data_IF_299380877830
#
_entry.id   IF_299380877830
#
_cell.length_a   1.000
_cell.length_b   1.000
_cell.length_c   1.000
_cell.angle_alpha   90.00
_cell.angle_beta   90.00
_cell.angle_gamma   90.00
#
_symmetry.space_group_name_H-M   'P 1'
#
loop_
_entity.id
_entity.type
_entity.pdbx_description
1 polymer ?
#
# COMPACT_ATOMS: atom_id res chain seq x y z
N UNK A 1 4.20 -31.07 -9.78
CA UNK A 1 3.14 -30.26 -8.94
C UNK A 1 4.33 -29.51 -7.45
N UNK A 2 5.50 -30.23 -7.28
CA UNK A 2 6.29 -29.71 -5.92
C UNK A 2 6.97 -28.70 -6.69
N UNK A 3 7.75 -28.52 -7.66
CA UNK A 3 8.64 -27.51 -8.31
C UNK A 3 7.72 -26.33 -8.58
N UNK A 4 6.25 -26.11 -9.38
CA UNK A 4 5.53 -24.40 -9.40
C UNK A 4 5.79 -24.34 -7.59
N UNK A 5 5.19 -25.07 -7.30
CA UNK A 5 4.86 -24.81 -5.54
C UNK A 5 5.86 -24.03 -4.86
N UNK A 6 7.04 -24.69 -5.25
CA UNK A 6 8.39 -23.87 -4.22
C UNK A 6 8.28 -22.66 -4.96
N UNK A 7 8.42 -22.54 -6.88
CA UNK A 7 8.40 -20.99 -7.34
C UNK A 7 8.04 -20.49 -7.10
N UNK A 8 6.70 -20.85 -6.96
CA UNK A 8 5.11 -19.79 -6.52
C UNK A 8 5.60 -18.76 -4.87
N UNK A 9 6.21 -20.12 -3.73
CA UNK A 9 6.17 -19.49 -2.60
C UNK A 9 8.04 -18.34 -2.95
N UNK A 10 8.65 -19.06 -3.46
CA UNK A 10 10.37 -18.21 -3.36
C UNK A 10 9.47 -16.76 -4.19
N UNK A 11 9.07 -16.71 -5.23
CA UNK A 11 8.45 -15.23 -5.70
C UNK A 11 7.85 -14.81 -5.10
N UNK A 12 7.31 -15.30 -4.19
CA UNK A 12 5.86 -14.56 -3.26
C UNK A 12 7.34 -13.70 -2.13
N UNK A 13 7.86 -15.05 -1.64
CA UNK A 13 9.19 -14.39 -0.52
C UNK A 13 9.77 -13.00 -1.26
N UNK A 14 10.37 -13.84 -2.22
CA UNK A 14 11.46 -12.05 -2.89
C UNK A 14 10.53 -10.98 -2.89
N UNK A 15 9.10 -10.98 -3.53
CA UNK A 15 8.13 -10.15 -3.48
C UNK A 15 8.33 -9.54 -1.74
N UNK A 16 7.82 -10.33 -1.47
CA UNK A 16 7.72 -9.48 0.41
C UNK A 16 8.76 -9.18 0.69
N UNK A 17 10.08 -9.55 0.73
CA UNK A 17 11.44 -9.43 1.29
C UNK A 17 11.77 -8.30 0.20
N UNK A 18 11.66 -8.32 -0.82
CA UNK A 18 11.67 -6.38 -1.68
C UNK A 18 11.20 -5.23 -1.00
N UNK A 19 9.58 -5.41 -0.79
CA UNK A 19 8.85 -4.52 -0.20
C UNK A 19 8.92 -4.23 1.36
N UNK A 20 9.72 -4.79 2.19
CA UNK A 20 10.12 -4.64 3.55
C UNK A 20 11.56 -3.86 3.85
N UNK A 21 12.09 -4.23 2.31
CA UNK A 21 13.85 -3.36 1.81
C UNK A 21 13.46 -1.96 1.80
N UNK A 22 12.13 -1.94 0.53
CA UNK A 22 12.22 -0.66 0.04
C UNK A 22 10.87 0.37 1.53
N UNK A 23 10.83 -0.22 2.00
CA UNK A 23 9.48 0.05 3.20
C UNK A 23 11.07 0.79 3.87
N UNK A 24 12.03 -0.05 4.75
CA UNK A 24 12.91 0.57 5.57
C UNK A 24 13.86 1.38 4.94
N UNK A 25 13.98 1.57 3.96
CA UNK A 25 15.05 2.16 3.00
C UNK A 25 14.50 3.61 3.07
N UNK A 26 13.06 3.92 2.50
CA UNK A 26 11.91 4.98 2.28
C UNK A 26 12.05 5.76 3.48
N UNK A 27 11.60 4.83 4.86
CA UNK A 27 11.60 5.15 5.79
C UNK A 27 12.76 6.35 6.64
N UNK A 28 14.06 5.23 5.87
CA UNK A 28 15.34 5.73 6.91
C UNK A 28 15.98 7.08 6.02
N UNK A 29 15.51 6.84 4.84
CA UNK A 29 16.58 8.06 3.83
C UNK A 29 15.04 9.36 4.25
N UNK A 30 13.51 8.90 3.85
CA UNK A 30 13.07 10.29 3.94
C UNK A 30 12.85 10.94 5.07
N UNK A 31 12.99 9.99 6.43
CA UNK A 31 13.61 11.10 7.92
C UNK A 31 14.63 11.59 7.96
N UNK A 32 15.61 11.23 7.10
CA UNK A 32 17.56 12.19 6.92
C UNK A 32 17.03 13.01 5.94
N UNK A 33 16.64 12.74 5.08
CA UNK A 33 16.34 14.66 4.01
C UNK A 33 15.36 15.08 4.37
N UNK A 34 14.10 14.56 5.29
CA UNK A 34 13.25 15.49 5.72
C UNK A 34 12.23 15.43 4.49
N UNK A 35 11.83 14.17 4.14
CA UNK A 35 11.05 14.17 2.67
C UNK A 35 9.81 13.41 3.05
N UNK A 36 8.55 14.18 3.14
CA UNK A 36 7.17 13.57 3.47
C UNK A 36 6.46 12.48 2.45
N UNK A 37 7.26 12.84 1.03
CA UNK A 37 6.45 11.56 0.46
C UNK A 37 7.07 10.48 0.19
N UNK A 38 8.59 10.70 0.35
CA UNK A 38 8.86 9.02 0.57
C UNK A 38 9.17 8.48 1.91
N UNK A 39 8.51 9.34 3.26
CA UNK A 39 8.15 8.73 4.28
C UNK A 39 7.37 8.17 4.19
N UNK A 40 5.72 8.75 3.37
CA UNK A 40 4.56 7.91 2.93
C UNK A 40 4.99 7.25 1.99
N UNK A 41 5.43 6.89 1.13
CA UNK A 41 5.96 5.85 0.73
C UNK A 41 6.19 4.58 1.18
N UNK A 42 7.04 4.79 2.21
CA UNK A 42 7.76 3.78 2.83
C UNK A 42 6.74 2.65 3.75
N UNK A 43 6.30 4.15 5.07
CA UNK A 43 4.94 4.05 5.64
C UNK A 43 3.87 3.10 4.85
N UNK A 44 3.44 3.17 3.73
CA UNK A 44 2.23 3.19 3.20
C UNK A 44 2.98 1.01 3.02
N UNK A 45 3.92 1.00 2.54
CA UNK A 45 4.20 -0.24 2.27
C UNK A 45 4.49 -1.12 2.97
N UNK A 46 5.24 -0.91 4.82
CA UNK A 46 5.01 -1.49 5.87
C UNK A 46 3.69 -1.60 6.20
N UNK A 47 2.49 -0.42 6.46
CA UNK A 47 1.27 -0.55 6.62
C UNK A 47 0.60 -2.29 5.92
N UNK A 48 1.02 -1.40 4.31
CA UNK A 48 0.28 -2.62 3.63
C UNK A 48 0.81 -4.29 3.97
N UNK A 49 2.08 -4.22 4.12
CA UNK A 49 2.55 -5.76 4.36
C UNK A 49 2.12 -6.22 5.52
N UNK A 50 2.35 -5.35 6.67
CA UNK A 50 1.67 -6.12 8.25
C UNK A 50 0.32 -6.21 7.69
N UNK A 51 -0.48 -5.96 6.81
CA UNK A 51 -2.24 -5.84 7.12
C UNK A 51 -2.34 -7.68 6.27
N UNK A 52 -1.03 -7.73 5.02
CA UNK A 52 -1.09 -8.58 4.12
C UNK A 52 -0.82 -9.86 4.94
N UNK A 53 -0.08 -9.99 5.90
CA UNK A 53 0.37 -10.93 6.86
C UNK A 53 -0.84 -11.37 7.46
N UNK A 54 -1.63 -10.30 8.29
CA UNK A 54 -3.02 -10.40 9.08
C UNK A 54 -3.84 -11.00 8.35
N UNK A 55 -3.63 -10.99 6.96
CA UNK A 55 -5.14 -11.67 6.00
C UNK A 55 -4.60 -12.74 5.78
N UNK A 56 -3.22 -13.02 5.77
CA UNK A 56 -2.70 -14.86 5.99
C UNK A 56 -2.90 -15.33 6.73
N UNK A 57 -2.62 -14.82 8.14
CA UNK A 57 -3.23 -15.62 9.12
C UNK A 57 -4.62 -15.80 9.13
N UNK A 58 -5.62 -14.92 9.38
CA UNK A 58 -6.75 -14.95 8.82
C UNK A 58 -7.37 -16.26 8.04
N UNK A 59 -6.79 -16.34 7.03
CA UNK A 59 -7.23 -17.35 5.68
C UNK A 59 -6.66 -18.89 6.04
N UNK A 60 -5.47 -18.33 7.22
CA UNK A 60 -4.94 -20.10 7.39
C UNK A 60 -6.03 -20.38 8.70
N UNK A 61 -6.57 -19.32 9.44
CA UNK A 61 -7.35 -19.42 10.76
C UNK A 61 -8.82 -20.17 10.21
N UNK A 62 -9.59 -19.51 8.70
CA UNK A 62 -10.29 -19.95 8.15
C UNK A 62 -10.66 -21.57 7.68
N UNK A 63 -9.06 -21.82 7.56
CA UNK A 63 -8.83 -23.24 6.81
C UNK A 63 -9.25 -24.66 7.75
N UNK A 64 -9.23 -23.94 9.14
CA UNK A 64 -9.31 -25.12 10.07
C UNK A 64 -10.74 -25.73 10.03
N UNK A 65 -10.52 -26.94 9.92
CA UNK A 65 -12.07 -27.44 9.71
C UNK A 65 -13.40 -27.48 10.29
N UNK A 66 -13.29 -27.05 11.36
CA UNK A 66 -14.56 -26.59 12.21
C UNK A 66 -14.96 -24.68 11.99
N UNK A 67 -14.13 -23.96 10.95
CA UNK A 67 -14.42 -22.59 11.10
C UNK A 67 -14.98 -23.11 9.64
N UNK A 68 -14.08 -23.89 8.46
CA UNK A 68 -14.37 -23.67 7.55
C UNK A 68 -16.03 -23.99 6.81
N UNK A 69 -16.54 -25.32 7.74
CA UNK A 69 -17.54 -25.73 7.73
C UNK A 69 -18.65 -24.09 8.01
N UNK A 70 -18.68 -23.11 8.74
CA UNK A 70 -18.97 -22.14 8.74
C UNK A 70 -19.24 -21.15 8.12
N UNK A 71 -19.59 -21.09 7.11
CA UNK A 71 -19.87 -19.87 5.90
C UNK A 71 -20.06 -18.58 6.69
N UNK A 72 -20.64 -18.96 7.82
CA UNK A 72 -21.16 -16.74 8.25
C UNK A 72 -19.78 -16.68 8.83
N UNK A 73 -19.35 -17.73 9.91
CA UNK A 73 -18.18 -17.40 10.58
C UNK A 73 -17.33 -16.56 9.80
N UNK A 74 -16.75 -17.61 8.84
CA UNK A 74 -15.53 -17.17 7.62
C UNK A 74 -16.11 -15.47 7.01
N UNK A 75 -17.15 -15.71 6.50
CA UNK A 75 -17.80 -14.62 5.78
C UNK A 75 -17.34 -13.07 7.11
N UNK A 76 -17.70 -13.36 8.01
CA UNK A 76 -17.47 -12.27 9.76
C UNK A 76 -15.86 -12.21 9.40
N UNK A 77 -15.18 -12.89 9.59
CA UNK A 77 -13.70 -13.23 9.68
C UNK A 77 -12.79 -12.07 8.43
N UNK A 78 -13.37 -12.46 7.27
CA UNK A 78 -12.85 -11.94 6.01
C UNK A 78 -13.31 -10.42 5.86
N UNK A 79 -14.81 -9.96 5.97
CA UNK A 79 -15.41 -8.51 6.29
C UNK A 79 -14.59 -8.29 7.36
N UNK A 80 -14.07 -8.46 8.57
CA UNK A 80 -13.21 -7.85 9.79
C UNK A 80 -11.82 -7.23 8.87
N UNK A 81 -11.22 -8.51 8.49
CA UNK A 81 -9.82 -8.06 8.21
C UNK A 81 -10.07 -7.29 7.15
N UNK A 82 -10.57 -7.13 6.28
CA UNK A 82 -11.04 -5.85 5.07
C UNK A 82 -11.20 -4.58 5.66
N UNK A 83 -12.29 -4.63 6.60
CA UNK A 83 -12.50 -3.26 7.54
C UNK A 83 -11.29 -2.83 8.45
N UNK A 84 -10.82 -3.97 8.96
CA UNK A 84 -9.01 -3.15 9.68
C UNK A 84 -8.12 -2.45 8.50
N UNK A 85 -7.98 -3.82 7.14
CA UNK A 85 -7.04 -2.86 6.54
C UNK A 85 -7.78 -1.52 6.20
N UNK A 86 -9.47 -1.36 5.48
CA UNK A 86 -9.59 0.23 5.04
C UNK A 86 -9.45 0.95 6.35
N UNK A 87 -9.70 0.82 7.63
CA UNK A 87 -9.32 1.78 8.81
C UNK A 87 -8.11 2.02 8.85
N UNK A 88 -6.85 1.14 8.91
CA UNK A 88 -5.88 1.57 9.02
C UNK A 88 -4.43 2.12 7.84
N UNK A 89 -5.34 2.08 6.46
CA UNK A 89 -4.61 2.91 5.24
C UNK A 89 -5.43 4.34 5.43
N UNK A 90 -6.58 4.31 5.43
CA UNK A 90 -7.08 5.71 6.00
C UNK A 90 -6.96 6.52 6.46
N UNK A 91 -6.24 5.94 7.93
CA UNK A 91 -5.64 6.83 9.39
C UNK A 91 -4.43 7.61 8.82
N UNK A 92 -3.73 6.11 8.41
CA UNK A 92 -2.53 6.70 7.51
C UNK A 92 -2.72 7.82 6.90
N UNK A 93 -3.10 7.74 5.45
CA UNK A 93 -3.44 8.47 4.76
C UNK A 93 -4.38 10.45 5.76
N UNK A 94 -4.64 10.10 6.41
CA UNK A 94 -5.51 10.85 7.20
C UNK A 94 -4.12 11.89 8.05
N UNK A 95 -3.03 11.05 8.59
CA UNK A 95 -2.43 11.69 9.44
C UNK A 95 -0.89 12.07 8.41
N UNK A 96 -0.90 11.53 7.44
CA UNK A 96 0.06 12.55 6.06
C UNK A 96 -0.57 13.46 5.66
N UNK A 97 -2.09 13.54 5.21
CA UNK A 97 -2.54 14.77 4.81
C UNK A 97 -2.48 16.17 5.69
N UNK A 98 -2.59 15.50 7.25
CA UNK A 98 -2.37 16.58 7.98
C UNK A 98 -1.26 17.28 8.28
N UNK A 99 0.10 16.40 8.65
CA UNK A 99 1.44 16.76 8.09
C UNK A 99 1.64 17.58 6.78
N UNK A 100 1.38 17.50 5.97
CA UNK A 100 1.67 18.16 4.36
C UNK A 100 0.83 19.16 4.48
N UNK A 101 -0.17 18.98 5.12
CA UNK A 101 -0.70 20.53 4.96
C UNK A 101 0.03 21.48 5.86
N UNK A 102 0.31 21.35 7.62
CA UNK A 102 1.13 22.02 8.27
C UNK A 102 2.61 22.00 7.47
N UNK A 103 2.86 21.34 7.13
CA UNK A 103 4.37 21.79 6.11
C UNK A 103 3.78 22.67 5.16
N UNK A 104 2.98 22.59 4.09
CA UNK A 104 2.56 23.77 3.72
C UNK A 104 2.23 25.38 4.46
N UNK A 105 1.98 25.12 5.57
CA UNK A 105 0.83 26.07 6.49
C UNK A 105 2.52 26.48 6.87
N UNK A 106 3.46 25.86 7.03
CA UNK A 106 5.23 26.64 7.68
C UNK A 106 5.95 26.86 6.63
N UNK A 107 5.46 27.39 5.34
CA UNK A 107 6.31 27.48 4.09
C UNK A 107 7.21 26.52 3.84
N UNK A 108 6.43 25.71 3.47
CA UNK A 108 6.84 24.60 2.86
C UNK A 108 8.00 23.71 3.62
N UNK A 109 8.70 22.87 3.11
CA UNK A 109 9.72 21.89 3.54
C UNK A 109 11.06 21.19 2.65
N UNK A 110 12.83 21.78 2.82
CA UNK A 110 13.66 22.19 2.46
C UNK A 110 14.11 20.20 2.35
N UNK A 111 13.38 19.60 1.03
CA UNK A 111 14.61 18.69 0.86
C UNK A 111 15.16 18.49 -0.45
N UNK A 112 16.50 17.52 0.18
CA UNK A 112 17.09 17.63 -0.62
C UNK A 112 17.17 17.21 -1.94
N UNK A 113 16.78 18.02 -2.79
CA UNK A 113 16.38 17.45 -3.99
C UNK A 113 17.12 16.01 -4.90
N UNK A 114 18.58 16.10 -4.53
CA UNK A 114 19.36 15.65 -5.24
C UNK A 114 19.44 14.67 -4.98
N UNK A 115 19.35 13.26 -3.63
CA UNK A 115 19.19 12.83 -2.78
C UNK A 115 17.73 12.17 -2.95
N UNK A 116 16.88 12.83 -3.15
CA UNK A 116 15.39 12.88 -2.94
C UNK A 116 15.10 11.73 -4.96
N UNK A 117 15.59 12.61 -5.90
CA UNK A 117 15.81 11.84 -7.18
C UNK A 117 16.68 11.11 -6.78
N UNK A 118 17.79 10.79 -6.49
CA UNK A 118 18.73 9.43 -6.57
C UNK A 118 17.57 8.53 -5.87
N UNK A 119 17.30 8.70 -4.85
CA UNK A 119 16.01 7.84 -4.44
C UNK A 119 15.28 7.56 -5.22
N UNK A 120 14.43 8.42 -5.40
CA UNK A 120 13.13 8.14 -6.35
C UNK A 120 13.38 7.52 -7.99
N UNK A 121 14.57 7.84 -8.48
CA UNK A 121 15.19 6.48 -9.61
C UNK A 121 15.24 5.02 -9.33
N UNK A 122 16.02 5.13 -8.10
CA UNK A 122 16.57 3.48 -7.41
C UNK A 122 14.93 3.26 -6.56
N UNK A 123 14.19 3.20 -6.28
CA UNK A 123 12.83 2.92 -6.65
C UNK A 123 11.86 2.67 -7.73
N UNK A 124 11.89 3.73 -8.39
CA UNK A 124 11.33 3.48 -9.67
C UNK A 124 11.89 2.25 -10.47
N UNK A 125 13.44 2.14 -10.48
CA UNK A 125 13.94 1.06 -11.10
C UNK A 125 13.93 -0.36 -10.62
N UNK A 126 13.73 0.08 -8.67
CA UNK A 126 13.43 -1.39 -8.10
C UNK A 126 12.17 -1.90 -8.02
N UNK A 127 10.90 -0.87 -8.26
CA UNK A 127 9.47 -1.30 -8.69
C UNK A 127 9.59 -2.01 -10.10
N UNK A 128 10.35 -1.59 -10.54
CA UNK A 128 10.23 -1.93 -12.40
C UNK A 128 10.84 -3.35 -12.07
N UNK A 129 11.93 -3.32 -11.35
CA UNK A 129 12.55 -4.77 -11.65
C UNK A 129 11.77 -5.79 -11.01
N UNK A 130 11.25 -5.33 -9.77
CA UNK A 130 9.93 -6.39 -9.04
C UNK A 130 8.90 -6.70 -9.86
N UNK A 131 8.67 -5.77 -10.38
CA UNK A 131 7.52 -6.36 -11.51
C UNK A 131 7.82 -7.15 -12.36
N UNK A 132 9.12 -7.03 -13.38
CA UNK A 132 9.60 -7.97 -14.37
C UNK A 132 9.65 -9.10 -14.23
N UNK A 133 10.44 -9.14 -13.19
CA UNK A 133 10.97 -10.37 -12.19
C UNK A 133 9.54 -11.54 -11.95
N UNK A 134 8.83 -10.46 -11.70
CA UNK A 134 7.09 -11.54 -11.40
C UNK A 134 6.14 -11.80 -12.60
N UNK A 135 6.27 -11.18 -13.68
CA UNK A 135 5.72 -11.24 -14.64
C UNK A 135 6.61 -11.97 -15.47
N UNK A 136 8.06 -12.48 -15.44
CA UNK A 136 8.20 -13.23 -16.45
C UNK A 136 8.73 -14.34 -16.04
N UNK A 137 8.90 -14.56 -14.59
CA UNK A 137 9.33 -15.93 -13.82
C UNK A 137 7.95 -16.73 -13.23
N UNK A 138 6.64 -15.64 -13.25
CA UNK A 138 5.56 -15.53 -13.16
C UNK A 138 4.50 -16.56 -14.30
N UNK A 139 4.69 -16.57 -15.51
CA UNK A 139 4.54 -16.82 -16.38
C UNK A 139 4.55 -18.44 -16.26
N UNK A 140 5.23 -19.03 -16.30
CA UNK A 140 5.78 -20.34 -15.79
C UNK A 140 4.64 -21.29 -14.48
N UNK A 141 4.53 -20.54 -13.71
CA UNK A 141 4.04 -20.70 -12.44
C UNK A 141 2.27 -20.88 -12.41
N UNK A 142 1.52 -19.44 -13.66
CA UNK A 142 -0.01 -20.00 -14.12
C UNK A 142 -0.90 -19.58 -12.54
N UNK A 143 -0.12 -19.00 -11.73
CA UNK A 143 -0.59 -18.65 -10.19
C UNK A 143 -1.38 -17.14 -10.39
N UNK A 144 -2.72 -17.19 -9.88
CA UNK A 144 -3.31 -15.72 -9.66
C UNK A 144 -2.58 -15.06 -8.56
N UNK A 145 -2.05 -15.58 -7.88
CA UNK A 145 -1.65 -15.06 -6.54
C UNK A 145 -0.15 -14.14 -7.20
N UNK A 146 0.89 -14.54 -7.60
CA UNK A 146 1.87 -13.99 -8.56
C UNK A 146 1.43 -12.62 -9.57
N UNK A 147 0.47 -13.40 -10.43
CA UNK A 147 0.13 -11.96 -11.10
C UNK A 147 -0.75 -10.99 -10.49
N UNK A 148 -1.18 -11.25 -9.11
CA UNK A 148 -1.81 -10.18 -8.40
C UNK A 148 -0.48 -9.25 -7.88
N UNK A 149 0.37 -9.99 -7.10
CA UNK A 149 1.43 -9.14 -7.09
C UNK A 149 1.97 -8.52 -7.83
N UNK A 150 2.01 -8.83 -9.65
CA UNK A 150 3.10 -8.33 -10.41
C UNK A 150 2.02 -7.40 -10.64
N UNK A 151 0.83 -7.00 -10.84
CA UNK A 151 -0.29 -5.85 -10.94
C UNK A 151 0.01 -4.75 -10.04
N UNK A 152 0.59 -5.39 -8.57
CA UNK A 152 0.85 -4.10 -7.25
C UNK A 152 2.24 -3.68 -7.42
N UNK A 153 3.02 -4.40 -8.01
CA UNK A 153 4.07 -3.94 -8.45
C UNK A 153 4.17 -3.13 -9.61
N UNK A 154 3.58 -3.02 -10.85
CA UNK A 154 3.55 -2.55 -11.62
C UNK A 154 2.58 -0.69 -11.00
N UNK A 155 1.72 -0.92 -10.33
CA UNK A 155 1.11 0.03 -9.70
C UNK A 155 2.00 0.87 -8.90
N UNK A 156 2.70 0.57 -8.23
CA UNK A 156 3.83 0.73 -7.50
C UNK A 156 4.84 1.10 -8.01
N UNK A 157 5.31 0.93 -9.46
CA UNK A 157 6.03 1.76 -10.57
C UNK A 157 6.04 2.98 -10.75
N UNK A 158 4.68 2.54 -11.00
CA UNK A 158 3.64 4.52 -12.12
C UNK A 158 3.76 5.31 -10.44
N UNK A 159 3.44 4.50 -9.06
CA UNK A 159 3.68 5.58 -8.00
C UNK A 159 4.93 6.23 -8.17
N UNK A 160 5.69 5.53 -7.71
CA UNK A 160 7.15 6.03 -7.91
C UNK A 160 7.69 6.81 -8.58
N UNK A 161 7.12 6.14 -10.26
CA UNK A 161 7.62 7.33 -11.20
C UNK A 161 7.06 8.72 -11.07
N UNK A 162 5.75 8.60 -10.94
CA UNK A 162 4.82 10.36 -9.98
C UNK A 162 6.07 10.97 -9.39
N UNK A 163 6.57 10.10 -8.66
CA UNK A 163 7.40 11.14 -7.36
C UNK A 163 8.97 11.57 -7.88
N UNK A 164 9.04 10.62 -8.87
CA UNK A 164 10.36 10.88 -9.14
C UNK A 164 10.14 12.09 -10.20
N UNK A 165 9.11 12.04 -10.93
CA UNK A 165 8.57 13.02 -11.93
C UNK A 165 8.27 14.46 -10.91
N UNK A 166 7.83 14.59 -9.96
CA UNK A 166 7.82 15.32 -8.99
C UNK A 166 8.66 15.87 -8.42
N UNK A 167 9.61 15.26 -8.00
CA UNK A 167 11.10 15.44 -7.74
C UNK A 167 11.60 16.28 -8.88
N UNK A 168 11.40 15.82 -10.44
CA UNK A 168 12.42 16.34 -11.23
C UNK A 168 11.61 17.53 -11.17
N UNK A 169 10.43 18.23 -11.17
CA UNK A 169 9.93 19.40 -11.77
C UNK A 169 10.72 20.04 -10.21
N UNK A 170 10.58 20.01 -9.07
CA UNK A 170 11.27 20.38 -7.71
C UNK A 170 12.90 20.78 -8.23
N UNK A 171 13.29 19.91 -8.76
CA UNK A 171 14.57 20.54 -9.53
C UNK A 171 14.89 21.71 -10.42
N UNK A 172 14.22 21.26 -11.58
CA UNK A 172 13.90 22.25 -12.47
C UNK A 172 13.76 23.76 -11.70
N UNK A 173 12.49 23.56 -11.01
CA UNK A 173 12.48 25.08 -10.00
C UNK A 173 13.57 25.68 -9.52
N UNK A 174 14.06 24.82 -8.49
CA UNK A 174 15.36 25.07 -7.86
C UNK A 174 16.28 26.20 -8.95
N UNK A 175 16.42 25.88 -10.64
CA UNK A 175 17.24 26.23 -11.01
C UNK A 175 16.22 27.62 -11.86
N UNK A 176 15.27 27.99 -11.34
CA UNK A 176 14.63 29.30 -12.11
C UNK A 176 14.63 29.85 -10.94
N UNK A 177 14.12 31.38 -11.36
CA UNK A 177 13.88 32.26 -10.00
C UNK A 177 12.59 32.07 -9.29
N UNK A 178 11.92 30.84 -9.42
CA UNK A 178 10.86 30.45 -8.68
C UNK A 178 11.26 29.32 -7.31
N UNK A 179 12.82 29.32 -7.02
CA UNK A 179 12.89 28.47 -6.35
C UNK A 179 12.49 28.45 -4.95
N UNK A 180 11.94 29.25 -4.44
CA UNK A 180 11.13 29.42 -3.03
C UNK A 180 10.04 27.91 -3.41
N UNK A 181 9.35 28.07 -4.77
CA UNK A 181 7.79 26.54 -4.48
C UNK A 181 8.29 26.24 -4.40
N UNK A 182 10.16 25.34 -5.17
CA UNK A 182 10.57 24.02 -4.60
C UNK A 182 10.27 23.31 -2.73
N UNK A 183 10.65 24.15 -2.27
CA UNK A 183 10.06 23.64 -0.80
C UNK A 183 8.54 23.51 -0.65
N UNK A 184 7.40 23.76 -1.49
CA UNK A 184 6.13 22.97 -1.45
C UNK A 184 6.13 21.76 -1.92
N UNK A 185 6.35 21.29 -2.83
CA UNK A 185 6.54 20.39 -4.34
C UNK A 185 6.43 18.95 -3.22
N UNK A 186 7.36 18.30 -2.57
CA UNK A 186 7.20 17.55 -1.30
C UNK A 186 6.17 17.60 -0.78
N UNK A 187 5.55 18.42 0.25
CA UNK A 187 4.27 18.46 0.52
C UNK A 187 3.44 18.61 0.10
N UNK A 188 2.84 18.84 -1.29
CA UNK A 188 1.81 19.28 -2.67
C UNK A 188 1.62 17.50 -2.99
N UNK A 189 2.94 16.75 -3.10
CA UNK A 189 2.85 15.32 -3.70
C UNK A 189 1.78 14.46 -2.55
N UNK A 190 2.10 14.79 -1.49
CA UNK A 190 1.48 13.89 -0.60
C UNK A 190 0.36 14.23 0.05
N UNK A 191 -0.24 15.29 -0.45
CA UNK A 191 -1.88 16.05 -0.30
C UNK A 191 -2.22 14.94 -1.23
N UNK A 192 -2.01 15.05 -2.66
CA UNK A 192 -2.00 14.88 -3.88
C UNK A 192 -2.38 13.02 -3.88
N UNK A 193 -1.30 12.35 -3.47
CA UNK A 193 -1.44 10.95 -3.11
C UNK A 193 -2.06 10.68 -2.03
N UNK A 194 -2.47 11.54 -0.93
CA UNK A 194 -3.35 11.38 0.44
C UNK A 194 -4.72 11.09 -0.77
N UNK A 195 -4.96 12.22 -0.99
CA UNK A 195 -6.63 12.37 -1.85
C UNK A 195 -6.69 11.41 -2.24
N UNK A 196 -5.75 10.92 -3.22
CA UNK A 196 -6.10 9.93 -4.37
C UNK A 196 -6.16 8.43 -3.69
N UNK A 197 -5.53 8.12 -2.50
CA UNK A 197 -5.45 6.69 -1.97
C UNK A 197 -6.93 6.66 -1.05
N UNK A 198 -7.21 7.72 -0.36
CA UNK A 198 -8.07 7.64 0.41
C UNK A 198 -9.23 6.82 -0.26
N UNK A 199 -9.60 7.00 -1.79
CA UNK A 199 -11.09 6.42 -2.15
C UNK A 199 -11.32 5.17 -2.21
N UNK A 200 -10.13 4.41 -2.11
CA UNK A 200 -10.08 2.66 -1.93
C UNK A 200 -10.32 2.29 -0.51
N UNK A 201 -9.52 2.38 0.25
CA UNK A 201 -9.93 2.11 1.87
C UNK A 201 -11.16 2.81 2.16
N UNK A 202 -11.88 3.66 1.95
CA UNK A 202 -13.00 3.90 2.18
C UNK A 202 -14.29 3.35 1.59
N UNK A 203 -14.13 2.84 0.59
CA UNK A 203 -14.86 1.69 -0.12
C UNK A 203 -15.16 0.55 0.01
N UNK A 204 -13.51 0.03 0.81
CA UNK A 204 -13.11 -1.16 1.07
C UNK A 204 -14.22 -0.88 2.78
N UNK A 205 -14.15 0.30 3.10
CA UNK A 205 -15.01 0.47 4.95
C UNK A 205 -16.05 0.13 4.77
N UNK A 206 -17.16 1.22 3.31
CA UNK A 206 -18.26 1.17 3.58
C UNK A 206 -18.97 -0.33 2.88
N UNK A 207 -18.05 -1.11 2.02
CA UNK A 207 -18.57 -2.11 1.58
C UNK A 207 -18.63 -3.37 2.61
N UNK A 208 -17.45 -3.63 3.98
CA UNK A 208 -17.71 -4.41 4.70
C UNK A 208 -17.89 -4.03 5.75
N UNK A 209 -18.75 -2.74 6.16
CA UNK A 209 -19.59 -2.86 6.84
C UNK A 209 -21.23 -2.81 6.94
N UNK A 210 -21.22 -2.67 5.43
CA UNK A 210 -22.62 -3.34 4.81
C UNK A 210 -22.67 -4.83 4.85
N UNK A 211 -21.64 -5.36 4.49
CA UNK A 211 -21.27 -7.13 4.64
C UNK A 211 -21.80 -7.59 6.20
N UNK A 212 -21.78 -6.88 6.56
CA UNK A 212 -21.71 -7.43 8.19
C UNK A 212 -22.75 -6.78 9.08
N UNK A 213 -23.13 -6.06 8.74
CA UNK A 213 -24.68 -5.36 8.66
C UNK A 213 -25.72 -6.39 8.08
N UNK A 214 -25.55 -7.19 6.98
CA UNK A 214 -26.40 -7.87 6.41
C UNK A 214 -26.30 -9.30 6.99
N UNK A 215 -25.19 -9.52 7.00
CA UNK A 215 -24.96 -11.18 8.07
C UNK A 215 -25.33 -10.75 9.56
N UNK A 216 -25.48 -9.92 10.03
CA UNK A 216 -25.93 -9.67 11.12
C UNK A 216 -27.39 -9.73 11.47
N UNK A 217 -28.44 -9.32 10.66
CA UNK A 217 -29.84 -9.08 10.13
C UNK A 217 -30.50 -10.53 9.81
N UNK A 218 -29.51 -10.90 8.62
CA UNK A 218 -30.00 -12.44 8.54
C UNK A 218 -30.20 -13.45 9.37
N UNK A 219 -29.35 -13.14 10.53
CA UNK A 219 -29.04 -13.78 11.90
C UNK A 219 -30.26 -13.60 12.68
N UNK A 220 -31.00 -12.51 12.91
CA UNK A 220 -32.12 -12.07 13.53
C UNK A 220 -33.12 -12.59 13.13
N UNK A 221 -33.58 -12.84 11.68
CA UNK A 221 -34.32 -13.25 10.41
C UNK A 221 -34.42 -15.43 10.84
N UNK A 222 -33.61 -15.55 10.75
CA UNK A 222 -33.16 -16.90 10.95
C UNK A 222 -33.68 -17.00 12.51
N UNK A 223 -33.64 -16.75 13.24
CA UNK A 223 -34.26 -16.68 14.87
C UNK A 223 -35.24 -17.20 15.11
N UNK A 224 -35.65 -15.77 14.47
CA UNK A 224 -37.24 -15.36 15.04
C UNK A 224 -38.34 -16.29 13.62
N UNK A 225 -37.65 -17.17 12.86
CA UNK A 225 -37.76 -18.40 11.65
C UNK A 225 -38.22 -19.83 12.83
N UNK A 226 -37.33 -19.95 13.75
CA UNK A 226 -37.35 -21.17 14.45
C UNK A 226 -37.59 -20.87 15.94
N UNK A 227 -38.80 -20.24 16.22
CA UNK A 227 -39.58 -20.21 17.32
C UNK A 227 -40.97 -20.31 16.53
#
# INVERSE_FOLDING_TARGET
MSYLIRKERQLLLVSTFSALLFAIIGIALGTLIHSLVIIFDGVYSLVSLGLTLISLAAVLYIRQEDISKNIKRVKVIESSVILLKGIAITLMCVLSFIAAIQAIMQGGREVNTGIALAFGAFSMVGCYTSYWVMKTQGREVKSALVDAEAKQWLMDTVISAAVFVGFMAAKILLLTSYAEYAKLADPTMVVIASVYFIIVPVKMILNSTKQLHKLSRNCTIAKCLHV
#
